data_IF_917232148093
#
_entry.id   IF_917232148093
#
_cell.length_a   1.000
_cell.length_b   1.000
_cell.length_c   1.000
_cell.angle_alpha   90.00
_cell.angle_beta   90.00
_cell.angle_gamma   90.00
#
_symmetry.space_group_name_H-M   'P 1'
#
loop_
_entity.id
_entity.type
_entity.pdbx_description
1 polymer ?
#
# COMPACT_ATOMS: atom_id res chain seq x y z
N UNK A 1 1.63 -2.79 -27.66
CA UNK A 1 2.76 -1.60 -27.09
C UNK A 1 2.87 -0.84 -25.94
N UNK A 2 2.12 0.24 -25.92
CA UNK A 2 1.76 1.05 -24.45
C UNK A 2 1.16 0.59 -23.43
N UNK A 3 -0.17 -0.21 -24.02
CA UNK A 3 -0.92 -0.75 -23.05
C UNK A 3 0.16 -2.00 -21.78
N UNK A 4 0.73 -3.17 -22.35
CA UNK A 4 1.41 -3.90 -22.47
C UNK A 4 2.03 -3.44 -21.07
N UNK A 5 3.39 -2.13 -21.67
CA UNK A 5 4.14 -1.78 -21.07
C UNK A 5 3.64 -0.99 -19.45
N UNK A 6 2.24 -0.41 -19.39
CA UNK A 6 1.86 0.36 -18.59
C UNK A 6 1.50 -1.64 -17.75
N UNK A 7 1.25 -2.13 -18.13
CA UNK A 7 0.92 -3.36 -17.41
C UNK A 7 1.60 -4.46 -16.28
N UNK A 8 2.86 -4.51 -17.47
CA UNK A 8 4.19 -4.90 -17.06
C UNK A 8 4.69 -4.58 -15.35
N UNK A 9 4.52 -2.88 -15.30
CA UNK A 9 4.90 -1.83 -14.20
C UNK A 9 4.73 -2.50 -12.66
N UNK A 10 3.19 -3.56 -12.80
CA UNK A 10 2.99 -4.34 -11.80
C UNK A 10 3.60 -5.83 -11.75
N UNK A 11 3.49 -6.28 -12.81
CA UNK A 11 4.59 -7.41 -12.93
C UNK A 11 6.07 -7.27 -11.81
N UNK A 12 6.62 -6.20 -12.71
CA UNK A 12 7.90 -5.38 -11.86
C UNK A 12 7.83 -5.54 -10.37
N UNK A 13 6.65 -4.73 -9.90
CA UNK A 13 6.44 -4.44 -8.14
C UNK A 13 5.43 -5.71 -7.36
N UNK A 14 5.44 -6.77 -8.12
CA UNK A 14 5.02 -7.87 -7.72
C UNK A 14 6.48 -9.01 -7.28
N UNK A 15 7.47 -9.00 -8.38
CA UNK A 15 8.80 -9.47 -8.07
C UNK A 15 9.30 -8.76 -7.19
N UNK A 16 9.37 -7.37 -6.77
CA UNK A 16 9.99 -6.75 -5.94
C UNK A 16 9.42 -7.02 -4.57
N UNK A 17 8.50 -7.03 -4.37
CA UNK A 17 7.44 -7.72 -2.81
C UNK A 17 7.94 -9.27 -2.71
N UNK A 18 7.85 -9.49 -3.90
CA UNK A 18 7.65 -11.71 -3.61
C UNK A 18 9.58 -11.27 -3.15
N UNK A 19 10.44 -11.00 -3.99
CA UNK A 19 12.17 -11.04 -3.68
C UNK A 19 12.23 -10.64 -2.12
N UNK A 20 11.40 -9.80 -1.74
CA UNK A 20 11.60 -9.50 -0.30
C UNK A 20 11.38 -10.49 0.77
N UNK A 21 10.31 -11.33 0.60
CA UNK A 21 9.47 -12.32 1.18
C UNK A 21 10.36 -13.70 1.03
N UNK A 22 10.92 -13.61 -0.12
CA UNK A 22 12.07 -15.08 -0.37
C UNK A 22 13.12 -14.89 0.62
N UNK A 23 13.66 -13.24 0.65
CA UNK A 23 15.11 -13.22 1.23
C UNK A 23 15.43 -12.57 2.55
N UNK A 24 14.11 -12.29 3.08
CA UNK A 24 13.82 -11.52 4.47
C UNK A 24 12.74 -12.11 5.53
N UNK A 25 11.73 -12.84 4.71
CA UNK A 25 10.50 -13.07 5.51
C UNK A 25 10.76 -14.31 6.38
N UNK A 26 11.02 -14.38 7.90
CA UNK A 26 11.13 -16.05 8.52
C UNK A 26 9.49 -16.06 8.70
N UNK A 27 9.18 -17.69 9.44
CA UNK A 27 7.94 -17.90 9.53
C UNK A 27 7.72 -17.06 10.71
N UNK A 28 6.04 -16.85 10.18
CA UNK A 28 5.55 -16.26 11.44
C UNK A 28 5.67 -14.51 11.66
N UNK A 29 6.72 -14.06 10.08
CA UNK A 29 6.94 -12.41 9.80
C UNK A 29 5.62 -12.38 8.85
N UNK A 30 5.62 -11.06 9.13
CA UNK A 30 4.33 -10.06 8.47
C UNK A 30 5.25 -9.65 7.17
N UNK A 31 5.18 -8.99 6.11
CA UNK A 31 5.66 -8.29 5.11
C UNK A 31 6.39 -7.13 5.22
N UNK A 32 5.70 -6.24 6.22
CA UNK A 32 6.02 -5.42 7.06
C UNK A 32 7.32 -5.25 7.84
N UNK A 33 7.54 -6.91 8.54
CA UNK A 33 8.85 -6.81 9.49
C UNK A 33 10.05 -7.80 8.34
N UNK A 34 8.99 -8.38 7.42
CA UNK A 34 10.59 -8.47 6.40
C UNK A 34 10.90 -7.29 5.52
N UNK A 35 9.86 -6.41 4.98
CA UNK A 35 10.41 -5.15 4.44
C UNK A 35 11.39 -4.27 5.45
N UNK A 36 11.44 -4.36 6.61
CA UNK A 36 12.49 -3.59 8.01
C UNK A 36 13.02 -4.58 7.43
N UNK A 37 13.03 -5.52 7.35
CA UNK A 37 14.68 -6.51 7.54
C UNK A 37 15.35 -6.44 6.45
N UNK A 38 14.98 -6.27 5.57
CA UNK A 38 15.42 -5.84 4.01
C UNK A 38 16.10 -4.11 3.59
N UNK A 39 15.78 -3.41 4.49
CA UNK A 39 16.07 -2.38 4.66
C UNK A 39 17.45 -2.29 5.55
N UNK A 40 17.12 -2.44 6.74
CA UNK A 40 17.99 -2.64 7.69
C UNK A 40 19.69 -3.49 7.02
N UNK A 41 19.57 -4.78 6.49
CA UNK A 41 20.75 -4.97 5.92
C UNK A 41 21.21 -4.22 4.22
N UNK A 42 20.40 -3.28 4.03
CA UNK A 42 20.83 -2.36 2.99
C UNK A 42 20.86 -1.38 3.69
N UNK A 43 21.93 -0.83 4.55
CA UNK A 43 21.52 0.73 5.11
C UNK A 43 22.59 1.95 3.81
N UNK A 44 22.89 1.60 2.70
CA UNK A 44 23.39 2.32 1.74
C UNK A 44 21.79 2.74 0.46
N UNK A 45 20.60 2.21 0.58
CA UNK A 45 19.64 1.78 0.28
C UNK A 45 18.91 3.09 0.30
N UNK A 46 18.79 4.34 -0.58
CA UNK A 46 18.22 4.97 -0.59
C UNK A 46 16.12 5.24 -0.10
N UNK A 47 16.00 5.14 1.04
CA UNK A 47 14.07 5.21 0.93
C UNK A 47 13.46 5.95 1.86
N UNK A 48 12.32 6.39 1.28
CA UNK A 48 11.59 7.27 1.47
C UNK A 48 10.03 7.10 2.19
N UNK A 49 9.40 7.59 3.03
CA UNK A 49 8.19 7.71 3.79
C UNK A 49 7.53 9.05 3.26
N UNK A 50 7.91 10.15 2.54
CA UNK A 50 7.60 11.39 2.66
C UNK A 50 6.26 11.22 1.40
N UNK A 51 6.34 10.60 0.31
CA UNK A 51 5.60 10.37 -0.94
C UNK A 51 3.60 10.11 0.10
N UNK A 52 2.94 11.01 -0.01
CA UNK A 52 1.18 10.30 0.06
C UNK A 52 1.09 9.25 -0.61
N UNK A 53 0.43 8.31 0.50
CA UNK A 53 -0.40 7.31 0.42
C UNK A 53 -1.96 7.36 0.05
N UNK A 54 -2.15 8.70 -0.25
CA UNK A 54 -3.80 8.70 -0.30
C UNK A 54 -3.92 8.30 -1.73
N UNK A 55 -3.72 8.36 -2.76
CA UNK A 55 -4.08 7.41 -3.69
C UNK A 55 -4.19 5.67 -3.81
N UNK A 56 -3.41 5.23 -2.53
CA UNK A 56 -3.40 3.47 -1.83
C UNK A 56 -4.78 3.73 -0.79
N UNK A 57 -5.83 4.58 -0.66
CA UNK A 57 -6.63 4.45 0.56
C UNK A 57 -7.73 4.87 -0.27
N UNK A 58 -8.43 3.87 -1.10
CA UNK A 58 -10.07 4.08 -1.53
C UNK A 58 -10.77 3.30 -1.25
N UNK A 59 -12.02 3.92 -1.12
CA UNK A 59 -13.36 3.41 -0.43
C UNK A 59 -14.62 3.70 -1.06
N UNK A 60 -15.65 3.33 -1.11
CA UNK A 60 -17.04 3.67 -1.73
C UNK A 60 -17.30 3.77 -0.28
N UNK A 61 -18.14 5.30 -1.00
CA UNK A 61 -18.54 6.16 0.14
C UNK A 61 -20.11 6.25 -0.51
N UNK A 62 -21.55 5.57 0.15
CA UNK A 62 -22.88 5.55 -0.10
C UNK A 62 -22.60 7.15 -0.03
N UNK A 63 -23.48 8.01 -0.65
CA UNK A 63 -24.03 8.76 -0.24
C UNK A 63 -25.47 9.53 -0.03
N UNK A 64 -26.23 8.20 0.33
CA UNK A 64 -27.30 8.29 1.03
C UNK A 64 -27.27 7.96 2.00
N UNK A 65 -26.37 6.62 2.51
CA UNK A 65 -26.68 6.78 4.04
C UNK A 65 -25.30 7.01 4.80
N UNK A 66 -24.01 7.60 3.72
CA UNK A 66 -22.69 8.27 4.49
C UNK A 66 -21.97 6.87 4.83
N UNK A 67 -22.05 6.04 4.55
CA UNK A 67 -21.35 4.59 4.81
C UNK A 67 -19.78 4.58 4.08
N UNK A 68 -19.17 3.97 4.63
CA UNK A 68 -17.97 3.77 3.91
C UNK A 68 -17.81 2.29 4.17
N UNK A 69 -17.50 1.75 3.00
CA UNK A 69 -17.32 0.69 2.29
C UNK A 69 -15.79 0.38 1.80
N UNK A 70 -15.38 -0.43 2.46
CA UNK A 70 -13.80 -0.80 2.82
C UNK A 70 -13.43 -1.87 1.39
N UNK A 71 -12.58 -1.90 0.67
CA UNK A 71 -12.04 -3.10 0.14
C UNK A 71 -12.15 -4.46 0.62
N UNK A 72 -12.27 -5.59 0.47
CA UNK A 72 -12.50 -6.88 1.53
C UNK A 72 -13.57 -6.62 2.81
N UNK A 73 -14.56 -6.17 2.67
CA UNK A 73 -15.29 -5.90 3.53
C UNK A 73 -15.28 -5.08 5.04
N UNK A 74 -13.77 -4.82 4.79
CA UNK A 74 -13.06 -4.48 6.25
C UNK A 74 -13.87 -2.94 6.84
N UNK A 75 -13.34 -3.23 8.49
CA UNK A 75 -14.11 -2.11 8.92
C UNK A 75 -13.53 -0.61 8.94
N UNK A 76 -12.20 -0.66 9.52
CA UNK A 76 -11.79 0.19 8.23
C UNK A 76 -10.11 0.03 7.44
N UNK A 77 -9.54 1.23 6.95
CA UNK A 77 -8.48 0.82 6.33
C UNK A 77 -7.89 2.09 6.44
N UNK A 78 -6.25 1.84 6.40
CA UNK A 78 -5.08 2.70 6.13
C UNK A 78 -3.78 2.19 5.66
N UNK A 79 -3.62 2.02 4.07
CA UNK A 79 -2.69 1.68 3.81
C UNK A 79 -1.38 2.67 3.68
N UNK A 80 -0.07 2.55 4.08
CA UNK A 80 1.21 3.21 3.91
C UNK A 80 1.95 2.72 2.45
N UNK A 81 2.62 4.24 2.53
CA UNK A 81 3.33 4.02 0.90
C UNK A 81 4.82 4.05 1.38
N UNK A 82 5.57 3.10 1.25
CA UNK A 82 6.95 3.80 1.33
C UNK A 82 7.91 3.67 -0.18
N UNK A 83 8.86 4.71 -0.61
CA UNK A 83 9.24 4.16 -1.64
C UNK A 83 11.39 4.00 -1.43
N UNK A 84 11.64 3.33 -1.92
CA UNK A 84 12.67 2.66 -2.54
C UNK A 84 13.08 3.32 -4.04
N UNK A 85 13.95 3.96 -3.39
CA UNK A 85 14.77 5.19 -4.96
C UNK A 85 13.96 5.93 -6.04
N UNK A 86 12.38 5.99 -5.73
CA UNK A 86 11.41 6.74 -6.40
C UNK A 86 10.95 5.58 -7.13
N UNK A 87 11.56 4.31 -7.33
CA UNK A 87 10.55 3.34 -8.79
C UNK A 87 10.40 2.31 -8.31
N UNK A 88 10.40 2.04 -7.24
CA UNK A 88 9.82 1.55 -6.36
C UNK A 88 8.88 1.55 -5.44
N UNK A 89 8.06 0.90 -5.02
CA UNK A 89 6.70 1.36 -4.26
C UNK A 89 6.43 -0.04 -3.71
N UNK A 90 6.56 0.19 -2.03
CA UNK A 90 5.94 -0.57 -1.44
C UNK A 90 4.60 0.03 -0.84
N UNK A 91 3.46 -0.94 -0.80
CA UNK A 91 2.48 -0.66 -0.34
C UNK A 91 1.95 -1.24 1.07
N UNK A 92 1.81 -1.20 1.99
CA UNK A 92 1.45 -2.26 3.07
C UNK A 92 0.09 -2.16 3.53
N UNK A 93 -0.65 -2.50 3.75
CA UNK A 93 -1.88 -2.36 4.75
C UNK A 93 -1.82 -2.59 6.13
N UNK A 94 -3.17 -2.20 6.91
CA UNK A 94 -2.68 -1.76 8.46
C UNK A 94 -2.23 -2.97 9.14
N UNK A 95 -2.64 -4.77 8.05
CA UNK A 95 -1.64 -5.75 8.76
C UNK A 95 -0.14 -6.06 8.84
N UNK A 96 -0.14 -4.87 7.82
CA UNK A 96 1.74 -5.00 7.28
C UNK A 96 1.47 -5.89 6.28
N UNK A 97 0.83 -6.56 5.96
CA UNK A 97 0.81 -7.00 4.63
C UNK A 97 1.31 -6.23 2.79
N UNK A 98 1.77 -6.43 2.33
CA UNK A 98 1.71 -6.28 0.90
C UNK A 98 0.86 -5.98 0.35
N UNK A 99 0.83 -5.20 -0.26
CA UNK A 99 -0.73 -4.79 -1.61
C UNK A 99 -0.11 -4.74 -2.90
N UNK A 100 -0.65 -6.00 -3.53
CA UNK A 100 -0.09 -6.18 -5.49
C UNK A 100 -0.79 -6.26 -5.96
N UNK A 101 -0.85 -5.72 -7.45
CA UNK A 101 -2.50 -6.05 -8.10
C UNK A 101 -1.99 -7.64 -8.27
N UNK A 102 -0.99 -7.65 -8.85
CA UNK A 102 -0.63 -9.06 -9.01
C UNK A 102 -0.13 -9.90 -8.10
N UNK A 103 -0.43 -9.95 -6.83
CA UNK A 103 0.26 -10.55 -5.37
C UNK A 103 0.38 -11.87 -6.13
N UNK A 104 1.84 -12.41 -6.05
CA UNK A 104 2.13 -14.16 -6.42
C UNK A 104 1.49 -15.11 -4.80
N UNK A 105 1.37 -14.36 -3.59
CA UNK A 105 0.90 -15.02 -2.45
C UNK A 105 -0.77 -14.98 -2.59
N UNK A 106 -1.55 -14.40 -3.36
CA UNK A 106 -3.07 -14.29 -2.98
C UNK A 106 -3.28 -13.15 -2.96
N UNK A 107 -4.66 -12.83 -4.46
CA UNK A 107 -5.15 -11.13 -4.07
C UNK A 107 -6.00 -11.39 -3.53
N UNK A 108 -6.55 -9.80 -2.97
CA UNK A 108 -7.28 -8.99 -2.00
C UNK A 108 -8.01 -7.89 -3.02
N UNK A 109 -9.25 -7.63 -2.56
CA UNK A 109 -9.72 -6.49 -3.20
C UNK A 109 -8.87 -5.34 -3.02
N UNK A 110 -8.51 -5.29 -1.88
CA UNK A 110 -7.58 -4.09 -1.01
C UNK A 110 -6.02 -3.94 -2.01
N UNK A 111 -5.49 -5.45 -2.55
CA UNK A 111 -4.23 -5.45 -3.49
C UNK A 111 -4.48 -5.32 -4.87
N UNK A 112 -5.86 -4.99 -5.31
CA UNK A 112 -6.52 -4.79 -6.58
C UNK A 112 -6.78 -3.18 -6.94
N UNK A 113 -7.32 -2.68 -5.56
CA UNK A 113 -7.74 -1.31 -5.77
C UNK A 113 -6.66 -0.45 -5.51
N UNK A 114 -5.73 -0.75 -4.52
CA UNK A 114 -4.84 -0.37 -3.63
C UNK A 114 -3.70 -0.57 -4.10
N UNK A 115 -3.13 -1.34 -4.49
CA UNK A 115 -1.82 -2.20 -4.36
C UNK A 115 -0.60 -0.86 -5.09
N UNK A 116 0.48 -1.11 -5.07
CA UNK A 116 1.59 -1.14 -5.45
C UNK A 116 1.94 -1.31 -6.81
N UNK A 117 2.87 -0.22 -7.78
CA UNK A 117 2.98 0.06 -8.69
C UNK A 117 4.39 0.24 -9.30
N UNK A 118 5.27 -0.58 -9.77
CA UNK A 118 6.64 -0.01 -10.34
C UNK A 118 6.43 1.85 -11.14
N UNK A 119 7.26 2.86 -10.41
CA UNK A 119 7.47 3.77 -11.37
C UNK A 119 8.04 3.85 -12.55
N UNK A 120 7.92 4.14 -14.02
CA UNK A 120 8.52 4.47 -15.00
C UNK A 120 9.20 5.88 -14.87
N UNK A 121 8.37 7.00 -14.66
CA UNK A 121 8.54 8.50 -14.62
C UNK A 121 10.15 8.71 -13.82
N UNK A 122 10.52 9.51 -13.80
CA UNK A 122 11.16 10.11 -13.28
C UNK A 122 10.80 10.65 -12.14
N UNK A 123 11.27 10.93 -10.86
CA UNK A 123 11.00 12.20 -9.66
C UNK A 123 10.86 13.50 -10.48
N UNK A 124 9.63 14.13 -10.02
CA UNK A 124 9.48 15.24 -10.54
C UNK A 124 10.43 16.36 -9.71
N UNK A 125 11.06 16.88 -10.79
CA UNK A 125 12.03 18.16 -10.28
C UNK A 125 11.83 19.47 -11.23
N UNK A 126 12.30 20.64 -10.22
CA UNK A 126 12.34 21.89 -11.49
C UNK A 126 12.83 21.62 -12.58
N UNK A 127 12.16 21.46 -13.67
CA UNK A 127 12.56 21.17 -15.22
C UNK A 127 12.36 20.12 -15.77
N UNK A 128 11.77 19.30 -14.80
CA UNK A 128 11.26 17.73 -15.23
C UNK A 128 9.99 17.96 -14.40
N UNK A 129 8.68 17.89 -14.44
CA UNK A 129 7.48 17.78 -13.89
C UNK A 129 6.77 16.97 -14.58
N UNK A 130 7.02 16.67 -15.82
CA UNK A 130 5.33 16.04 -16.30
C UNK A 130 5.88 14.31 -16.76
N UNK A 131 7.27 13.66 -16.11
CA UNK A 131 7.56 12.40 -16.89
C UNK A 131 6.60 11.46 -15.63
N UNK A 132 6.75 11.74 -14.29
CA UNK A 132 5.96 10.88 -13.23
C UNK A 132 4.60 10.78 -13.73
N UNK A 133 4.08 12.13 -13.77
CA UNK A 133 2.81 12.26 -13.83
C UNK A 133 1.92 11.43 -15.36
N UNK A 134 2.94 11.73 -16.19
CA UNK A 134 2.42 11.20 -17.79
C UNK A 134 2.28 9.47 -17.48
N UNK A 135 3.49 8.92 -16.74
CA UNK A 135 4.46 7.65 -17.19
C UNK A 135 3.12 7.02 -15.78
N UNK A 136 2.73 7.40 -15.01
CA UNK A 136 2.81 6.61 -13.42
C UNK A 136 1.53 6.94 -12.84
N UNK A 137 1.11 7.97 -13.13
CA UNK A 137 -0.36 8.84 -12.88
C UNK A 137 -1.76 9.16 -13.60
N UNK A 138 -1.49 9.24 -14.91
CA UNK A 138 -2.33 9.39 -16.19
C UNK A 138 -2.80 8.14 -16.53
N UNK A 139 -1.58 7.34 -17.03
CA UNK A 139 -1.87 5.79 -17.12
C UNK A 139 -2.53 5.04 -16.89
N UNK A 140 -2.91 4.52 -15.61
CA UNK A 140 -3.49 4.13 -15.02
C UNK A 140 -5.40 4.04 -15.65
N UNK A 141 -5.67 5.16 -15.86
CA UNK A 141 -7.43 5.75 -16.04
C UNK A 141 -7.26 5.19 -18.10
N UNK A 142 -6.02 4.82 -18.78
CA UNK A 142 -6.18 4.34 -20.22
C UNK A 142 -6.03 2.76 -20.10
N UNK A 143 -4.76 2.56 -19.31
CA UNK A 143 -4.34 1.25 -19.65
C UNK A 143 -4.15 0.07 -18.61
N UNK A 144 -4.96 0.58 -17.90
CA UNK A 144 -5.17 -0.49 -16.29
C UNK A 144 -5.93 -1.89 -17.36
N UNK A 145 -5.28 -3.09 -16.71
CA UNK A 145 -5.94 -4.21 -16.93
C UNK A 145 -7.50 -4.35 -16.74
N UNK A 146 -8.09 -5.05 -17.66
CA UNK A 146 -9.80 -5.02 -16.85
C UNK A 146 -10.28 -5.96 -15.81
N UNK A 147 -9.15 -6.69 -15.24
CA UNK A 147 -9.80 -7.08 -13.85
C UNK A 147 -9.48 -5.75 -12.74
N UNK A 148 -8.65 -5.32 -13.16
CA UNK A 148 -8.11 -4.23 -12.55
C UNK A 148 -9.97 -2.92 -12.32
N UNK A 149 -9.71 -2.88 -13.51
CA UNK A 149 -10.95 -2.11 -14.22
C UNK A 149 -12.45 -2.24 -13.07
N UNK A 150 -12.88 -3.53 -13.51
CA UNK A 150 -13.59 -4.64 -12.74
C UNK A 150 -13.45 -4.59 -11.19
N UNK A 151 -12.35 -4.50 -10.46
CA UNK A 151 -12.87 -4.62 -9.29
C UNK A 151 -12.56 -3.10 -8.52
N UNK A 152 -12.34 -2.10 -9.21
CA UNK A 152 -12.04 -0.81 -9.17
C UNK A 152 -13.66 -0.29 -9.20
N UNK A 153 -14.31 -1.01 -10.14
CA UNK A 153 -16.31 -0.42 -10.43
C UNK A 153 -16.86 -1.21 -9.06
N UNK A 154 -16.15 -2.00 -8.81
CA UNK A 154 -17.24 -2.80 -7.68
C UNK A 154 -18.67 -2.87 -7.71
N UNK A 155 -18.73 -3.59 -8.64
CA UNK A 155 -20.38 -3.56 -9.21
C UNK A 155 -21.50 -1.97 -9.23
N UNK A 156 -20.33 -1.24 -9.74
CA UNK A 156 -21.35 0.03 -9.59
C UNK A 156 -20.77 1.21 -8.40
N UNK A 157 -20.74 0.44 -7.03
CA UNK A 157 -20.15 0.88 -6.11
C UNK A 157 -18.72 1.60 -6.01
N UNK A 158 -18.55 2.31 -7.29
CA UNK A 158 -16.69 2.55 -7.43
C UNK A 158 -15.96 3.13 -6.16
N UNK A 159 -15.13 2.35 -6.18
CA UNK A 159 -13.70 2.85 -5.10
C UNK A 159 -13.41 3.94 -5.72
N UNK A 160 -13.10 4.95 -4.83
CA UNK A 160 -12.58 6.06 -4.70
C UNK A 160 -11.30 6.80 -3.99
N UNK A 161 -10.38 7.47 -4.29
CA UNK A 161 -9.36 8.17 -3.53
C UNK A 161 -9.98 9.25 -2.95
N UNK A 162 -9.43 9.80 -1.76
CA UNK A 162 -10.19 10.55 -0.97
C UNK A 162 -9.29 11.91 -1.49
N UNK A 163 -9.93 12.93 -1.55
CA UNK A 163 -9.48 14.16 -2.01
C UNK A 163 -8.01 15.07 -1.45
N UNK A 164 -7.75 15.29 -2.25
CA UNK A 164 -6.59 16.43 -1.28
C UNK A 164 -6.61 17.57 -1.08
N UNK A 165 -7.51 17.63 0.00
CA UNK A 165 -7.89 18.81 0.74
C UNK A 165 -8.69 18.80 2.06
N UNK A 166 -9.22 19.27 3.06
CA UNK A 166 -9.37 19.59 4.68
C UNK A 166 -11.19 19.23 4.18
N UNK A 167 -11.88 19.24 3.00
CA UNK A 167 -13.26 18.55 2.71
C UNK A 167 -13.54 17.42 3.61
N UNK A 168 -15.27 17.29 3.75
CA UNK A 168 -15.52 15.81 4.36
C UNK A 168 -15.26 14.36 3.60
N UNK A 169 -14.65 14.87 2.04
CA UNK A 169 -14.19 13.82 1.17
C UNK A 169 -12.78 13.61 1.07
N UNK A 170 -11.47 14.46 2.29
CA UNK A 170 -10.71 14.60 2.35
C UNK A 170 -9.75 13.78 2.96
N UNK A 171 -8.42 14.01 2.64
CA UNK A 171 -7.85 13.19 3.17
C UNK A 171 -6.70 13.88 4.40
N UNK A 172 -6.83 15.06 4.11
CA UNK A 172 -6.43 15.77 5.41
C UNK A 172 -7.59 16.45 6.92
N UNK A 173 -8.79 16.03 6.56
CA UNK A 173 -9.69 16.64 7.17
C UNK A 173 -10.25 15.76 8.10
N UNK A 174 -10.32 16.24 9.60
CA UNK A 174 -10.68 15.24 10.92
C UNK A 174 -12.02 14.88 10.41
N UNK A 175 -12.87 15.51 9.44
CA UNK A 175 -14.09 15.01 8.99
C UNK A 175 -14.46 14.73 8.40
N UNK A 176 -13.31 13.50 7.46
CA UNK A 176 -13.32 12.93 6.42
C UNK A 176 -14.18 11.27 6.39
N UNK A 177 -14.94 11.31 5.66
CA UNK A 177 -15.86 10.18 5.55
C UNK A 177 -15.28 8.77 5.60
N UNK A 178 -13.72 8.61 5.54
CA UNK A 178 -12.93 7.39 4.37
C UNK A 178 -12.74 6.99 5.68
N UNK A 179 -12.81 7.63 7.23
CA UNK A 179 -11.94 7.29 8.38
C UNK A 179 -13.27 7.65 9.51
N UNK A 180 -14.34 7.12 9.53
CA UNK A 180 -15.29 7.89 10.77
C UNK A 180 -14.47 7.77 11.99
N UNK A 181 -14.78 8.40 12.55
CA UNK A 181 -14.50 8.54 14.14
C UNK A 181 -12.81 9.00 14.58
N UNK A 182 -12.38 9.30 12.94
CA UNK A 182 -10.76 9.33 13.20
C UNK A 182 -10.42 10.99 12.78
N UNK A 183 -9.14 10.92 12.65
CA UNK A 183 -8.44 12.88 12.98
C UNK A 183 -8.05 13.20 11.53
N UNK A 184 -7.78 12.10 10.63
CA UNK A 184 -7.87 11.89 9.26
C UNK A 184 -6.97 11.17 8.84
N UNK A 185 -7.47 10.92 7.25
CA UNK A 185 -6.05 9.77 6.95
C UNK A 185 -4.87 9.73 6.96
N UNK A 186 -4.27 11.65 6.96
CA UNK A 186 -3.01 11.72 6.28
C UNK A 186 -2.69 11.45 8.51
N UNK A 187 -3.23 11.65 9.22
CA UNK A 187 -2.55 11.59 11.17
C UNK A 187 -2.76 9.90 10.78
N UNK A 188 -4.07 8.80 10.26
CA UNK A 188 -3.78 7.75 10.96
C UNK A 188 -2.42 7.14 9.86
N UNK A 189 -2.10 7.44 8.86
CA UNK A 189 -0.96 7.17 7.88
C UNK A 189 0.06 7.68 8.60
N UNK A 190 0.05 8.35 9.23
CA UNK A 190 1.53 8.58 9.85
C UNK A 190 1.38 7.56 11.26
N UNK A 191 1.01 7.34 11.93
CA UNK A 191 0.19 6.23 12.82
C UNK A 191 0.95 4.90 12.76
N UNK A 192 0.61 4.95 11.56
CA UNK A 192 0.79 3.36 10.77
C UNK A 192 2.55 3.47 10.33
N UNK A 193 2.67 4.39 9.48
CA UNK A 193 4.18 4.91 9.32
C UNK A 193 5.17 5.00 10.80
N UNK A 194 4.63 5.61 11.66
CA UNK A 194 5.52 5.56 12.91
C UNK A 194 5.53 3.97 13.70
N UNK A 195 4.70 2.78 13.16
CA UNK A 195 4.51 1.41 13.65
C UNK A 195 5.50 1.16 12.75
N UNK A 196 5.79 1.64 11.32
CA UNK A 196 6.91 0.57 10.38
C UNK A 196 7.78 0.83 10.86
N UNK A 197 8.10 1.99 11.12
CA UNK A 197 9.84 2.99 12.00
C UNK A 197 10.03 2.33 12.75
N UNK A 198 9.23 1.86 13.95
CA UNK A 198 9.68 1.22 15.00
C UNK A 198 9.99 -0.52 15.08
N UNK A 199 9.59 -0.89 13.81
CA UNK A 199 10.77 -2.36 12.97
C UNK A 199 12.34 -1.75 12.95
N UNK A 200 12.27 -1.25 11.99
CA UNK A 200 14.06 -0.25 12.32
C UNK A 200 14.58 0.21 12.91
N UNK A 201 14.09 0.34 14.02
CA UNK A 201 14.90 0.41 15.04
C UNK A 201 14.67 -1.03 16.21
N UNK A 202 14.28 -1.82 16.20
CA UNK A 202 14.37 -3.05 16.56
C UNK A 202 15.78 -3.82 16.25
N UNK A 203 16.50 -4.13 16.95
CA UNK A 203 17.39 -6.04 16.78
C UNK A 203 16.66 -6.49 16.15
N UNK A 204 16.97 -7.53 14.51
CA UNK A 204 16.60 -8.47 14.11
C UNK A 204 16.70 -9.99 14.43
N UNK A 205 17.06 -9.95 15.47
CA UNK A 205 16.69 -10.95 16.02
C UNK A 205 15.51 -10.57 17.12
N UNK A 206 15.39 -9.80 17.57
CA UNK A 206 13.93 -9.94 18.45
C UNK A 206 12.85 -9.92 17.39
N UNK A 207 12.51 -9.44 16.53
CA UNK A 207 11.56 -9.44 15.28
C UNK A 207 11.38 -11.26 15.17
N UNK A 208 12.72 -11.69 14.82
CA UNK A 208 12.45 -13.58 14.40
C UNK A 208 12.13 -13.90 15.57
N UNK A 209 12.30 -14.07 16.83
CA UNK A 209 11.87 -14.36 17.89
C UNK A 209 10.42 -14.09 18.56
N UNK A 210 9.67 -12.81 18.16
CA UNK A 210 8.68 -12.19 18.44
C UNK A 210 7.34 -13.02 16.89
N UNK A 211 7.95 -13.04 16.16
CA UNK A 211 7.25 -14.17 14.75
C UNK A 211 7.13 -15.38 15.25
N UNK A 212 8.45 -16.30 15.66
CA UNK A 212 8.43 -17.40 15.85
C UNK A 212 7.54 -17.44 17.61
N UNK A 213 7.30 -16.77 18.11
CA UNK A 213 6.34 -16.60 19.24
C UNK A 213 4.89 -16.76 18.52
N UNK A 214 4.46 -15.87 17.95
CA UNK A 214 3.10 -15.77 17.55
C UNK A 214 2.78 -16.90 16.93
N UNK A 215 3.53 -17.30 16.28
CA UNK A 215 3.27 -18.76 15.32
C UNK A 215 3.01 -20.15 16.41
N UNK A 216 3.67 -20.29 16.78
CA UNK A 216 3.76 -21.36 18.02
C UNK A 216 2.61 -20.86 18.71
N UNK A 217 2.16 -19.96 18.99
CA UNK A 217 0.97 -19.45 20.02
C UNK A 217 -0.90 -19.93 18.99
N UNK A 218 -0.52 -19.39 17.75
CA UNK A 218 -1.67 -19.73 17.01
C UNK A 218 -1.35 -21.25 16.37
N UNK A 219 -0.81 -21.95 16.40
CA UNK A 219 -0.98 -23.13 16.50
C UNK A 219 -1.72 -24.02 17.38
N UNK A 220 -0.87 -23.80 18.29
CA UNK A 220 -1.61 -24.00 20.10
C UNK A 220 -3.12 -24.05 20.06
N UNK A 221 -3.25 -22.73 19.82
CA UNK A 221 -4.79 -22.32 20.05
C UNK A 221 -5.88 -22.83 18.70
N UNK A 222 -5.27 -23.15 17.71
CA UNK A 222 -6.29 -23.78 16.61
C UNK A 222 -6.46 -25.16 16.47
N UNK A 223 -5.93 -25.55 17.56
CA UNK A 223 -5.73 -26.64 18.33
C UNK A 223 -7.53 -27.16 18.83
#
# INVERSE_FOLDING_TARGET
MKGQVHQFRYLISSQQAQWVREHYRAEGMTDAEALASYFKSRPSISYSFNESSRLHNKAYIDKLSGQVFYPDGQRSQVNIKILLDFHTEFILDQQGRFLNIMDPEGTSQNGLVNGASFNYGDRNRPGNRASHTRYDVKTPAVWDPLFRRRAMANGGKKFKAPQNNRGSMGYLSAKSVYVPGKESIQKEVKKELARFKSLLNRPAFFVRCWAWLRQFWKNIFRS
#
